data_IF_594230857164
#
_entry.id   IF_594230857164
#
_cell.length_a   1.000
_cell.length_b   1.000
_cell.length_c   1.000
_cell.angle_alpha   90.00
_cell.angle_beta   90.00
_cell.angle_gamma   90.00
#
_symmetry.space_group_name_H-M   'P 1'
#
loop_
_entity.id
_entity.type
_entity.pdbx_description
1 polymer ?
#
# COMPACT_ATOMS: atom_id res chain seq x y z
N UNK A 1 -20.98 1.37 -5.94
CA UNK A 1 -21.52 0.72 -4.68
C UNK A 1 -21.61 -0.84 -5.23
N UNK A 2 -21.09 -1.53 -4.29
CA UNK A 2 -21.00 -2.82 -4.26
C UNK A 2 -22.10 -3.26 -3.35
N UNK A 3 -22.85 -4.66 -3.38
CA UNK A 3 -23.58 -4.88 -2.30
C UNK A 3 -23.51 -4.57 -1.37
N UNK A 4 -24.84 -2.99 -2.06
CA UNK A 4 -25.50 -2.14 -0.85
C UNK A 4 -24.59 -1.26 -0.36
N UNK A 5 -23.21 -1.08 -0.17
CA UNK A 5 -21.86 -0.25 0.15
C UNK A 5 -21.71 0.62 -0.61
N UNK A 6 -20.58 1.90 -0.22
CA UNK A 6 -20.00 2.61 -1.04
C UNK A 6 -18.27 2.08 -1.27
N UNK A 7 -18.09 2.18 -2.49
CA UNK A 7 -16.55 1.66 -2.77
C UNK A 7 -15.94 3.02 -2.38
N UNK A 8 -14.41 3.01 -1.71
CA UNK A 8 -13.57 3.97 -1.53
C UNK A 8 -12.55 3.92 -2.08
N UNK A 9 -11.76 4.66 -2.47
CA UNK A 9 -10.86 4.76 -2.96
C UNK A 9 -9.35 5.17 -2.23
N UNK A 10 -8.54 4.14 -2.06
CA UNK A 10 -7.46 4.42 -1.61
C UNK A 10 -6.32 4.68 -2.41
N UNK A 11 -5.35 6.04 -1.93
CA UNK A 11 -4.26 6.18 -2.85
C UNK A 11 -3.06 6.35 -2.28
N UNK A 12 -1.94 5.59 -2.38
CA UNK A 12 -0.59 5.14 -1.71
C UNK A 12 0.33 6.15 -2.93
N UNK A 13 1.43 7.32 -2.11
CA UNK A 13 1.47 8.11 -2.73
C UNK A 13 3.03 7.99 -2.59
N UNK A 14 4.35 7.62 -3.32
CA UNK A 14 5.63 7.32 -3.06
C UNK A 14 6.46 8.66 -3.59
N UNK A 15 6.52 9.50 -3.36
CA UNK A 15 7.54 10.94 -3.65
C UNK A 15 8.72 10.80 -4.07
N UNK A 16 9.23 9.67 -3.76
CA UNK A 16 10.93 8.62 -4.15
C UNK A 16 10.42 8.58 -5.76
N UNK A 17 12.03 8.54 -6.10
CA UNK A 17 11.86 7.92 -7.37
C UNK A 17 12.13 6.27 -7.34
N UNK A 18 12.14 6.29 -6.14
CA UNK A 18 13.27 4.52 -6.15
C UNK A 18 11.79 4.07 -5.19
N UNK A 19 11.82 2.39 -6.10
CA UNK A 19 10.24 1.33 -5.72
C UNK A 19 10.73 1.45 -4.15
N UNK A 20 9.43 2.00 -3.99
CA UNK A 20 9.07 1.53 -2.12
C UNK A 20 8.40 -0.09 -2.27
N UNK A 21 8.89 -0.96 -1.58
CA UNK A 21 8.70 -2.57 -0.95
C UNK A 21 8.19 -2.49 0.37
N UNK A 22 7.62 -3.81 0.28
CA UNK A 22 7.54 -4.24 1.48
C UNK A 22 6.56 -3.19 2.50
N UNK A 23 5.85 -2.68 1.95
CA UNK A 23 5.14 -1.41 2.44
C UNK A 23 4.04 -2.09 3.70
N UNK A 24 4.17 -1.98 5.10
CA UNK A 24 3.68 -1.76 6.06
C UNK A 24 2.51 -1.14 6.03
N UNK A 25 0.94 -1.55 6.45
CA UNK A 25 0.11 -0.54 7.11
C UNK A 25 -0.42 -0.55 7.97
N UNK A 26 -1.02 0.08 8.84
CA UNK A 26 -1.86 -0.22 10.11
C UNK A 26 -3.30 -0.61 9.41
N UNK A 27 -3.89 -1.74 10.01
CA UNK A 27 -5.26 -2.16 9.36
C UNK A 27 -5.96 -2.91 10.37
N UNK A 28 -5.67 -2.06 11.77
CA UNK A 28 -6.70 -2.69 12.63
C UNK A 28 -7.92 -2.28 12.78
N UNK A 29 -8.77 -3.24 12.62
CA UNK A 29 -10.59 -2.87 12.28
C UNK A 29 -10.59 -3.00 10.91
N UNK A 30 -9.39 -2.41 9.93
CA UNK A 30 -10.24 -2.97 8.20
C UNK A 30 -10.98 -3.89 7.78
N UNK A 31 -12.27 -3.60 6.88
CA UNK A 31 -12.73 -4.11 6.67
C UNK A 31 -13.14 -4.01 5.50
N UNK A 32 -13.69 -5.11 4.66
CA UNK A 32 -14.13 -4.52 3.48
C UNK A 32 -14.81 -6.51 2.66
N UNK A 33 -15.99 -5.97 2.09
CA UNK A 33 -16.88 -7.10 1.75
C UNK A 33 -16.88 -7.71 0.62
N UNK A 34 -15.38 -7.29 -0.45
CA UNK A 34 -15.08 -7.47 -1.33
C UNK A 34 -13.41 -8.04 -1.23
N UNK A 35 -13.09 -9.29 -1.73
CA UNK A 35 -11.72 -8.92 -1.51
C UNK A 35 -10.70 -8.38 -2.09
N UNK A 36 -9.62 -7.83 -1.20
CA UNK A 36 -8.68 -7.11 -1.07
C UNK A 36 -7.12 -7.24 -1.77
N UNK A 37 -7.40 -7.53 -3.16
CA UNK A 37 -5.99 -8.58 -3.35
C UNK A 37 -4.55 -7.97 -3.36
N UNK A 38 -4.96 -6.75 -3.01
CA UNK A 38 -3.61 -6.24 -3.36
C UNK A 38 -2.51 -5.94 -1.87
N UNK A 39 -3.47 -6.35 -0.87
CA UNK A 39 -2.89 -6.37 0.93
C UNK A 39 -3.17 -8.13 1.00
N UNK A 40 -1.90 -8.32 1.85
CA UNK A 40 -2.05 -9.17 2.85
C UNK A 40 -2.22 -8.55 4.43
N UNK A 41 -2.99 -9.77 5.33
CA UNK A 41 -3.42 -9.18 6.36
C UNK A 41 -2.98 -10.34 7.07
N UNK A 42 -2.22 -10.02 8.02
CA UNK A 42 -1.67 -10.38 9.20
C UNK A 42 -1.48 -9.91 10.29
N UNK A 43 -2.92 -9.83 10.97
CA UNK A 43 -3.04 -9.61 12.04
C UNK A 43 -3.66 -8.26 12.23
N UNK A 44 -2.98 -7.12 12.69
CA UNK A 44 -3.17 -5.75 12.54
C UNK A 44 -2.53 -4.87 11.56
N UNK A 45 -1.48 -5.83 10.78
CA UNK A 45 -0.70 -5.24 9.73
C UNK A 45 -1.23 -5.91 8.66
N UNK A 46 -1.09 -4.62 7.18
CA UNK A 46 -1.52 -5.27 6.26
C UNK A 46 0.07 -5.08 5.28
N UNK A 47 0.56 -5.83 4.69
CA UNK A 47 1.26 -6.01 3.91
C UNK A 47 0.73 -5.51 2.38
N UNK A 48 1.32 -4.78 1.83
CA UNK A 48 1.03 -4.15 0.09
C UNK A 48 1.61 -5.55 -0.60
N UNK A 49 1.25 -6.14 -1.37
CA UNK A 49 1.60 -7.03 -2.51
C UNK A 49 2.32 -6.71 -3.50
N UNK A 50 2.59 -5.03 -3.83
CA UNK A 50 3.33 -4.54 -5.01
C UNK A 50 4.16 -3.61 -4.27
N UNK A 51 5.21 -3.45 -5.27
CA UNK A 51 6.22 -2.43 -5.32
C UNK A 51 5.52 -0.94 -5.77
N UNK A 52 5.72 -0.19 -5.06
CA UNK A 52 5.51 1.38 -5.53
C UNK A 52 6.74 2.06 -6.04
N UNK A 53 6.03 2.44 -7.48
CA UNK A 53 7.34 3.56 -8.27
C UNK A 53 6.31 4.69 -8.66
N UNK A 54 6.10 5.73 -7.63
CA UNK A 54 5.08 6.55 -8.05
C UNK A 54 3.47 6.58 -6.99
N UNK A 55 2.88 6.76 -7.94
CA UNK A 55 1.43 6.76 -7.37
C UNK A 55 0.48 4.90 -7.66
N UNK A 56 -0.13 4.36 -6.31
CA UNK A 56 -0.60 3.17 -6.40
C UNK A 56 -2.23 3.36 -5.91
N UNK A 57 -3.37 3.01 -6.86
CA UNK A 57 -4.71 3.06 -6.13
C UNK A 57 -5.12 1.72 -6.14
N UNK A 58 -6.32 1.29 -4.93
CA UNK A 58 -6.86 0.41 -4.69
C UNK A 58 -8.09 0.66 -4.23
N UNK A 59 -9.05 0.25 -4.29
CA UNK A 59 -10.38 0.18 -4.05
C UNK A 59 -11.10 -1.16 -3.26
N UNK A 60 -11.67 -1.18 -1.79
CA UNK A 60 -12.60 -1.69 -1.11
C UNK A 60 -13.84 -0.85 -0.95
N UNK A 61 -14.35 -2.20 -0.21
CA UNK A 61 -16.18 -1.89 -0.24
C UNK A 61 -16.54 -1.85 1.07
N UNK A 62 -16.73 -0.95 1.89
CA UNK A 62 -17.43 -0.96 3.13
C UNK A 62 -18.59 0.15 3.91
N UNK A 63 -18.86 0.28 4.67
CA UNK A 63 -19.74 1.22 4.97
C UNK A 63 -19.12 2.35 5.62
N UNK A 64 -18.00 2.20 6.00
CA UNK A 64 -17.41 3.45 6.06
C UNK A 64 -16.04 3.96 6.11
N UNK A 65 -15.26 4.92 5.31
CA UNK A 65 -14.02 5.20 5.21
C UNK A 65 -12.68 4.78 6.20
N UNK A 66 -12.12 4.43 5.85
CA UNK A 66 -10.97 3.40 6.59
C UNK A 66 -9.80 4.25 5.93
N UNK A 67 -8.69 4.88 7.38
CA UNK A 67 -7.46 5.59 6.93
C UNK A 67 -6.63 4.71 7.61
N UNK A 68 -6.32 4.33 6.28
CA UNK A 68 -4.88 2.87 6.02
C UNK A 68 -3.54 3.95 6.69
N UNK A 69 -2.71 3.83 7.49
CA UNK A 69 -1.43 4.75 8.23
C UNK A 69 -0.56 3.69 7.55
N UNK A 70 0.11 4.68 7.32
CA UNK A 70 1.53 4.03 6.68
C UNK A 70 2.38 3.62 8.39
N UNK A 71 2.62 2.07 8.63
CA UNK A 71 3.98 1.63 9.32
C UNK A 71 5.23 1.39 9.36
N UNK A 72 5.29 0.83 8.13
CA UNK A 72 7.10 1.03 7.34
C UNK A 72 7.35 0.15 6.08
N UNK A 73 8.07 0.74 5.48
CA UNK A 73 8.21 0.35 4.00
C UNK A 73 9.93 0.64 3.76
N UNK A 74 10.05 -0.52 2.67
CA UNK A 74 11.80 -0.19 2.32
C UNK A 74 12.36 0.75 0.90
N UNK A 75 13.03 1.21 0.75
CA UNK A 75 13.68 1.89 -0.46
C UNK A 75 14.77 0.81 -1.13
N UNK A 76 14.43 0.52 -2.40
CA UNK A 76 15.12 0.22 -3.38
C UNK A 76 16.54 0.67 -3.80
N UNK A 77 17.48 0.40 -3.53
CA UNK A 77 18.55 1.06 -4.03
C UNK A 77 19.29 0.55 -4.91
N UNK A 78 20.22 1.02 -6.06
CA UNK A 78 20.97 0.19 -6.98
C UNK A 78 22.48 0.30 -6.56
N UNK A 79 23.32 -0.39 -6.00
CA UNK A 79 24.48 -0.42 -6.34
C UNK A 79 25.52 -0.71 -7.65
N UNK A 80 26.46 0.39 -7.72
CA UNK A 80 26.96 0.58 -9.75
C UNK A 80 28.38 1.10 -9.27
N UNK A 81 29.33 -0.16 -8.85
CA UNK A 81 30.88 -0.04 -8.60
C UNK A 81 30.86 0.30 -7.42
N UNK A 82 30.05 -0.21 -6.70
CA UNK A 82 29.55 -0.09 -4.88
C UNK A 82 29.56 1.37 -4.08
N UNK A 83 28.90 2.19 -5.44
CA UNK A 83 28.51 3.24 -4.67
C UNK A 83 26.99 3.52 -4.67
N UNK A 84 26.69 3.73 -4.01
CA UNK A 84 24.85 3.97 -3.88
C UNK A 84 24.70 4.96 -5.17
N UNK A 85 23.79 4.23 -5.64
CA UNK A 85 23.03 5.66 -6.91
C UNK A 85 21.81 5.40 -6.54
N UNK A 86 21.74 7.05 -6.64
CA UNK A 86 19.82 7.08 -6.60
C UNK A 86 19.45 6.30 -7.78
N UNK A 87 18.20 6.42 -7.51
CA UNK A 87 17.10 5.86 -8.51
C UNK A 87 17.07 6.38 -9.82
N UNK A 88 17.82 6.13 -10.78
CA UNK A 88 18.21 6.62 -12.11
C UNK A 88 17.27 6.22 -13.08
#
# INVERSE_FOLDING_TARGET
MVQNKPVWKVTLMNPCRCPLTNLKLSCTGFQSVVPVDTLTKTGDVCLLKKDILGTFVFTYVWDTSFELKVISGTIKFKVVNGTITGCT
#
